data_IF_533974914206
#
_entry.id   IF_533974914206
#
_cell.length_a   1.000
_cell.length_b   1.000
_cell.length_c   1.000
_cell.angle_alpha   90.00
_cell.angle_beta   90.00
_cell.angle_gamma   90.00
#
_symmetry.space_group_name_H-M   'P 1'
#
loop_
_entity.id
_entity.type
_entity.pdbx_description
1 polymer ?
#
# COMPACT_ATOMS: atom_id res chain seq x y z
N UNK A 1 1.44 9.05 -6.05
CA UNK A 1 1.81 8.73 -4.90
C UNK A 1 2.78 8.78 -4.52
N UNK A 2 3.08 9.04 -3.30
CA UNK A 2 4.74 9.50 -3.07
C UNK A 2 4.32 9.48 -1.44
N UNK A 3 5.49 9.34 -0.35
CA UNK A 3 5.65 9.29 0.77
C UNK A 3 5.97 10.60 1.23
N UNK A 4 5.33 10.96 2.30
CA UNK A 4 5.87 12.12 3.45
C UNK A 4 5.62 12.26 4.68
N UNK A 5 6.18 12.26 5.90
CA UNK A 5 5.92 12.60 7.18
C UNK A 5 5.42 11.33 7.59
N UNK A 6 6.22 9.71 7.13
CA UNK A 6 5.43 8.21 7.20
C UNK A 6 3.90 8.04 7.12
N UNK A 7 3.71 8.81 5.59
CA UNK A 7 2.55 8.70 5.16
C UNK A 7 2.44 8.71 4.02
N UNK A 8 1.68 7.51 3.18
CA UNK A 8 1.12 7.48 1.99
C UNK A 8 0.29 8.41 1.28
N UNK A 9 0.86 9.19 0.42
CA UNK A 9 -0.62 9.95 -0.30
C UNK A 9 -0.60 9.45 -1.75
N UNK A 10 -1.81 9.22 -2.23
CA UNK A 10 -2.17 8.25 -3.31
C UNK A 10 -2.16 9.76 -4.54
N UNK A 11 -2.48 8.82 -5.49
CA UNK A 11 -2.62 9.82 -6.84
C UNK A 11 -4.41 10.70 -6.44
N UNK A 12 -4.86 10.63 -5.53
CA UNK A 12 -6.05 11.66 -5.98
C UNK A 12 -5.66 12.31 -4.57
N UNK A 13 -4.45 12.45 -3.45
CA UNK A 13 -4.46 13.33 -2.54
C UNK A 13 -4.76 12.51 -1.36
N UNK A 14 -5.12 11.50 -1.33
CA UNK A 14 -5.58 10.78 -0.24
C UNK A 14 -5.03 10.18 0.45
N UNK A 15 -4.73 10.59 2.19
CA UNK A 15 -3.42 10.17 2.88
C UNK A 15 -3.76 8.97 3.72
N UNK A 16 -2.90 7.99 3.79
CA UNK A 16 -2.79 6.46 4.44
C UNK A 16 -1.76 6.41 5.17
N UNK A 17 -2.56 6.25 6.27
CA UNK A 17 -1.23 5.98 7.52
C UNK A 17 -1.11 4.51 7.82
N UNK A 18 0.36 4.02 8.45
CA UNK A 18 0.32 3.03 9.04
C UNK A 18 -1.06 2.53 10.08
N UNK A 19 -1.39 1.33 9.83
CA UNK A 19 -2.67 0.39 10.02
C UNK A 19 -4.23 0.64 9.13
N UNK A 20 -3.96 1.81 8.18
CA UNK A 20 -4.73 1.61 7.38
C UNK A 20 -5.03 0.28 6.19
N UNK A 21 -6.22 -0.02 6.28
CA UNK A 21 -6.16 -1.44 4.98
C UNK A 21 -6.73 -1.00 3.80
N UNK A 22 -5.94 -1.59 2.73
CA UNK A 22 -6.29 -0.72 1.42
C UNK A 22 -5.82 -2.05 0.12
N UNK A 23 -6.69 -1.74 -1.03
CA UNK A 23 -6.44 -2.19 -2.31
C UNK A 23 -5.63 -1.72 -3.19
N UNK A 24 -4.60 -2.69 -3.24
CA UNK A 24 -3.33 -1.81 -4.56
C UNK A 24 -3.14 -2.78 -5.55
N UNK A 25 -3.19 -2.31 -6.54
CA UNK A 25 -2.66 -2.65 -8.21
C UNK A 25 -1.76 -2.58 -8.36
N UNK A 26 -0.71 -3.79 -9.34
CA UNK A 26 0.75 -3.36 -9.99
C UNK A 26 0.01 -2.74 -11.08
N UNK A 27 1.09 -2.01 -11.43
CA UNK A 27 0.99 -1.15 -12.60
C UNK A 27 0.89 -2.00 -13.84
N UNK A 28 1.55 -3.07 -13.86
CA UNK A 28 2.31 -3.69 -15.19
C UNK A 28 1.31 -5.05 -14.86
N UNK A 29 0.17 -5.06 -14.23
CA UNK A 29 -0.88 -5.93 -13.95
C UNK A 29 -1.84 -6.04 -12.50
N UNK A 30 -2.71 -5.08 -14.19
CA UNK A 30 -3.61 -4.71 -13.32
C UNK A 30 -5.17 -6.14 -12.82
N UNK A 31 -4.38 -7.40 -13.26
CA UNK A 31 -5.19 -8.95 -12.69
C UNK A 31 -4.43 -9.24 -11.08
N UNK A 32 -3.48 -8.39 -10.93
CA UNK A 32 -3.06 -8.82 -9.76
C UNK A 32 -3.46 -7.36 -8.55
N UNK A 33 -3.91 -8.07 -7.68
CA UNK A 33 -4.41 -7.29 -6.59
C UNK A 33 -3.90 -7.59 -5.45
N UNK A 34 -3.42 -6.66 -4.58
CA UNK A 34 -2.94 -6.85 -2.88
C UNK A 34 -3.75 -6.39 -2.19
N UNK A 35 -4.82 -7.11 -1.05
CA UNK A 35 -5.26 -6.43 -0.08
C UNK A 35 -4.69 -6.82 0.98
N UNK A 36 -4.64 -5.48 1.59
CA UNK A 36 -3.54 -5.71 2.84
C UNK A 36 -3.42 -3.87 3.96
N UNK A 37 -3.20 -4.49 5.14
CA UNK A 37 -3.01 -3.04 5.86
C UNK A 37 -1.52 -3.08 6.14
N UNK A 38 -1.48 -1.65 5.85
CA UNK A 38 -0.16 -1.33 5.70
C UNK A 38 0.98 -1.07 6.77
N UNK A 39 1.78 -1.74 7.13
CA UNK A 39 2.63 -2.22 8.23
C UNK A 39 3.95 -1.25 8.89
N UNK A 40 4.38 -0.71 7.56
CA UNK A 40 5.49 0.15 7.43
C UNK A 40 5.71 1.30 6.37
N UNK A 41 5.81 2.72 6.56
CA UNK A 41 6.12 3.67 5.16
C UNK A 41 7.24 3.51 5.12
N UNK A 42 8.05 3.86 3.84
CA UNK A 42 9.21 4.65 4.17
C UNK A 42 10.52 3.98 4.47
N UNK A 43 10.62 2.80 4.82
CA UNK A 43 11.68 1.65 4.68
C UNK A 43 12.64 1.56 4.40
N UNK A 44 12.76 1.86 2.51
CA UNK A 44 13.53 2.01 2.43
C UNK A 44 12.92 3.03 1.00
N UNK A 45 13.76 3.08 -0.30
CA UNK A 45 13.41 4.29 -0.62
C UNK A 45 11.75 4.65 -1.78
N UNK A 46 11.36 5.11 -1.47
CA UNK A 46 9.87 4.71 -2.17
C UNK A 46 8.75 3.66 -2.01
N UNK A 47 9.33 2.87 -0.70
CA UNK A 47 8.38 2.01 -0.37
C UNK A 47 8.11 1.39 0.38
N UNK A 48 6.56 0.99 0.70
CA UNK A 48 5.77 0.41 2.07
C UNK A 48 5.78 -1.17 2.07
N UNK A 49 5.80 -1.75 3.29
CA UNK A 49 5.70 -2.99 3.58
C UNK A 49 3.73 -3.09 4.02
N UNK A 50 3.05 -4.06 3.10
CA UNK A 50 2.19 -4.34 3.84
C UNK A 50 1.80 -5.46 4.03
N UNK A 51 0.49 -5.58 5.21
CA UNK A 51 0.50 -7.09 5.74
C UNK A 51 -0.67 -8.02 4.94
N UNK A 52 -0.43 -8.50 3.90
CA UNK A 52 -1.63 -9.58 3.04
C UNK A 52 -2.80 -9.81 4.21
N UNK A 53 -4.23 -9.16 3.63
CA UNK A 53 -5.20 -10.22 4.76
C UNK A 53 -5.77 -11.19 5.21
N UNK A 54 -5.14 -11.94 3.80
CA UNK A 54 -5.16 -13.42 3.20
C UNK A 54 -4.21 -14.07 3.52
N UNK A 55 -2.93 -13.45 4.25
CA UNK A 55 -1.60 -14.56 5.42
C UNK A 55 -1.35 -14.31 6.37
N UNK A 56 -0.71 -15.68 6.59
CA UNK A 56 -1.13 -15.50 7.94
C UNK A 56 0.73 -14.25 8.36
N UNK A 57 0.78 -13.09 8.57
CA UNK A 57 1.55 -12.45 8.58
C UNK A 57 2.35 -11.88 7.87
N UNK A 58 2.19 -12.67 6.60
CA UNK A 58 3.33 -12.22 6.08
C UNK A 58 3.24 -10.70 5.18
N UNK A 59 4.50 -10.14 5.31
CA UNK A 59 4.70 -8.77 4.73
C UNK A 59 5.27 -8.71 2.98
N UNK A 60 3.87 -7.78 2.25
CA UNK A 60 5.14 -7.95 1.47
C UNK A 60 5.49 -6.37 0.78
N UNK A 61 6.74 -6.30 0.31
CA UNK A 61 7.31 -5.07 0.04
C UNK A 61 6.91 -4.42 -1.23
N UNK A 62 6.02 -3.31 -1.19
CA UNK A 62 5.52 -2.62 -2.14
C UNK A 62 6.04 -1.37 -2.69
N UNK A 63 6.34 -1.05 -3.74
CA UNK A 63 7.43 0.43 -4.28
C UNK A 63 6.70 1.21 -5.12
N UNK A 64 6.13 2.63 -4.43
CA UNK A 64 4.82 3.22 -4.62
C UNK A 64 5.09 3.33 -5.77
N UNK A 65 6.37 3.49 -6.73
CA UNK A 65 6.02 4.41 -8.64
C UNK A 65 5.28 2.69 -9.14
N UNK A 66 5.10 1.90 -8.19
CA UNK A 66 4.54 0.27 -9.19
C UNK A 66 3.41 0.12 -9.10
N UNK A 67 2.92 0.62 -8.21
CA UNK A 67 1.53 0.58 -7.50
C UNK A 67 0.67 1.80 -7.22
N UNK A 68 -1.22 1.40 -7.41
CA UNK A 68 -1.89 2.10 -7.01
C UNK A 68 -2.54 1.56 -6.15
N UNK A 69 -3.07 2.83 -5.14
CA UNK A 69 -3.95 2.41 -4.33
C UNK A 69 -5.60 3.00 -5.10
N UNK A 70 -6.40 1.64 -4.86
CA UNK A 70 -7.68 1.70 -5.85
C UNK A 70 -9.00 1.49 -4.84
N UNK A 71 -8.86 1.41 -3.66
CA UNK A 71 -9.93 1.42 -2.05
C UNK A 71 -9.10 1.36 -1.38
N UNK A 72 -9.77 1.30 0.02
CA UNK A 72 -10.00 1.03 0.94
C UNK A 72 -10.19 0.05 1.96
N UNK A 73 -10.09 -0.90 2.29
CA UNK A 73 -10.98 -2.26 3.22
C UNK A 73 -11.65 -1.27 4.44
N UNK A 74 -13.01 -1.78 4.01
CA UNK A 74 -14.15 -0.72 5.50
C UNK A 74 -14.06 -2.54 6.24
N UNK A 75 -14.24 -2.35 7.21
CA UNK A 75 -13.93 -3.10 8.42
C UNK A 75 -15.50 -3.33 8.56
#
# INVERSE_FOLDING_TARGET
MYIKDNTLVDDDNVTHRIGDCCIFIMDDNYKSNIAGCIADIGFCNNCISVEEVNSSGQLTLLFTEHIKVIGRLED
#
